data_IF_499539324941
#
_entry.id   IF_499539324941
#
_cell.length_a   1.000
_cell.length_b   1.000
_cell.length_c   1.000
_cell.angle_alpha   90.00
_cell.angle_beta   90.00
_cell.angle_gamma   90.00
#
_symmetry.space_group_name_H-M   'P 1'
#
loop_
_entity.id
_entity.type
_entity.pdbx_description
1 polymer ?
#
# COMPACT_ATOMS: atom_id res chain seq x y z
N UNK A 1 7.06 10.54 -16.46
CA UNK A 1 7.17 9.87 -14.93
C UNK A 1 7.08 10.06 -13.69
N UNK A 2 7.86 11.06 -13.08
CA UNK A 2 7.67 11.64 -12.19
C UNK A 2 6.14 12.24 -11.77
N UNK A 3 5.49 13.21 -12.50
CA UNK A 3 4.74 13.55 -12.73
C UNK A 3 3.35 12.88 -12.62
N UNK A 4 3.84 12.02 -13.31
CA UNK A 4 2.80 10.44 -13.51
C UNK A 4 2.68 9.78 -12.32
N UNK A 5 3.71 9.85 -11.40
CA UNK A 5 3.88 8.84 -10.45
C UNK A 5 3.36 9.59 -8.93
N UNK A 6 3.53 11.15 -9.18
CA UNK A 6 2.47 11.96 -8.54
C UNK A 6 1.16 12.43 -8.28
N UNK A 7 0.50 12.41 -9.43
CA UNK A 7 -0.65 12.67 -9.69
C UNK A 7 -1.55 11.35 -9.61
N UNK A 8 -0.50 9.97 -10.29
CA UNK A 8 -1.55 8.58 -9.66
C UNK A 8 -1.85 8.64 -8.44
N UNK A 9 -0.45 8.77 -7.53
CA UNK A 9 -0.57 8.79 -6.11
C UNK A 9 -1.83 9.43 -5.64
N UNK A 10 -2.05 10.63 -5.84
CA UNK A 10 -3.28 11.20 -5.39
C UNK A 10 -4.61 10.63 -5.52
N UNK A 11 -4.99 9.59 -6.90
CA UNK A 11 -5.99 9.06 -7.12
C UNK A 11 -6.16 7.56 -6.38
N UNK A 12 -5.32 7.17 -5.75
CA UNK A 12 -4.95 5.82 -4.61
C UNK A 12 -6.45 6.14 -3.79
N UNK A 13 -7.13 4.89 -3.98
CA UNK A 13 -8.46 5.22 -3.24
C UNK A 13 -9.86 6.26 -3.48
N UNK A 14 -9.58 6.91 -4.73
CA UNK A 14 -10.50 7.54 -5.10
C UNK A 14 -10.96 7.23 -6.81
N UNK A 15 -9.92 5.99 -7.10
CA UNK A 15 -10.55 4.97 -8.49
C UNK A 15 -9.65 3.66 -8.01
N UNK A 16 -10.14 2.86 -8.54
CA UNK A 16 -9.79 0.99 -9.05
C UNK A 16 -8.32 1.65 -8.93
N UNK A 17 -7.53 0.53 -8.47
CA UNK A 17 -5.93 0.09 -8.84
C UNK A 17 -5.98 0.16 -10.54
N UNK A 18 -7.10 -0.59 -11.22
CA UNK A 18 -6.74 -0.73 -12.31
C UNK A 18 -6.52 0.61 -13.18
N UNK A 19 -7.32 1.33 -12.96
CA UNK A 19 -7.72 2.71 -13.39
C UNK A 19 -6.50 2.93 -13.48
N UNK A 20 -5.80 3.28 -12.22
CA UNK A 20 -4.49 4.12 -12.05
C UNK A 20 -3.66 3.69 -12.42
N UNK A 21 -3.10 2.19 -12.61
CA UNK A 21 -2.31 1.41 -12.90
C UNK A 21 -2.21 2.14 -14.79
N UNK A 22 -3.30 1.85 -15.57
CA UNK A 22 -3.38 2.45 -16.86
C UNK A 22 -3.15 3.70 -17.50
N UNK A 23 -3.06 4.66 -16.64
CA UNK A 23 -2.68 5.86 -16.45
C UNK A 23 -1.38 6.08 -16.82
N UNK A 24 -0.06 5.03 -16.28
CA UNK A 24 1.18 5.17 -16.05
C UNK A 24 1.62 4.51 -17.53
N UNK A 25 2.33 5.62 -18.07
CA UNK A 25 2.69 5.09 -19.64
C UNK A 25 4.30 4.40 -19.70
N UNK A 26 4.78 4.33 -18.30
CA UNK A 26 5.43 2.83 -18.18
C UNK A 26 4.93 1.22 -17.92
N UNK A 27 3.41 1.56 -18.06
CA UNK A 27 2.85 0.03 -17.40
C UNK A 27 2.32 -0.40 -18.75
N UNK A 28 3.34 -1.57 -19.31
CA UNK A 28 2.85 -2.21 -20.51
C UNK A 28 1.67 -3.17 -20.32
N UNK A 29 1.32 -3.86 -19.14
CA UNK A 29 0.43 -5.00 -18.49
C UNK A 29 -0.15 -4.63 -17.57
N UNK A 30 -1.07 -4.24 -17.03
CA UNK A 30 -2.10 -3.72 -16.01
C UNK A 30 -2.63 -5.34 -15.25
N UNK A 31 -2.77 -6.07 -15.92
CA UNK A 31 -3.44 -7.51 -15.75
C UNK A 31 -1.96 -8.07 -14.68
N UNK A 32 -1.37 -8.01 -15.54
CA UNK A 32 0.02 -8.63 -14.96
C UNK A 32 0.17 -7.98 -14.13
N UNK A 33 0.97 -6.66 -14.12
CA UNK A 33 0.78 -6.17 -12.97
C UNK A 33 -0.10 -5.98 -11.34
N UNK A 34 -1.26 -6.13 -11.49
CA UNK A 34 -2.53 -6.42 -10.32
C UNK A 34 -2.03 -7.80 -10.11
N UNK A 35 -2.06 -8.79 -10.84
CA UNK A 35 -2.11 -9.73 -10.41
C UNK A 35 0.02 -9.90 -10.14
N UNK A 36 0.44 -9.47 -10.08
CA UNK A 36 1.60 -9.52 -9.29
C UNK A 36 1.63 -8.71 -7.85
N UNK A 37 0.73 -7.85 -8.30
CA UNK A 37 0.90 -6.95 -6.08
C UNK A 37 0.20 -8.45 -5.76
N UNK A 38 -1.51 -8.80 -6.42
CA UNK A 38 -1.79 -9.45 -5.18
C UNK A 38 -0.59 -10.98 -4.54
N UNK A 39 0.13 -11.57 -5.69
CA UNK A 39 0.99 -12.75 -5.11
C UNK A 39 1.96 -11.89 -4.05
N UNK A 40 2.34 -10.77 -4.38
CA UNK A 40 3.58 -10.14 -3.39
C UNK A 40 2.51 -9.83 -1.65
N UNK A 41 1.51 -9.53 -1.94
CA UNK A 41 0.64 -9.35 -0.92
C UNK A 41 0.00 -10.67 -0.01
N UNK A 42 -0.17 -11.34 -1.00
CA UNK A 42 0.01 -13.40 -0.42
C UNK A 42 1.01 -13.52 0.27
N UNK A 43 2.11 -13.59 -0.25
CA UNK A 43 3.83 -13.83 -0.19
C UNK A 43 4.15 -13.16 1.32
N UNK A 44 3.73 -11.93 1.11
CA UNK A 44 3.80 -11.30 3.11
C UNK A 44 2.80 -11.54 3.19
N UNK A 45 1.81 -11.81 3.70
CA UNK A 45 0.83 -12.32 4.16
C UNK A 45 0.91 -14.03 5.07
N UNK A 46 1.71 -14.44 4.10
CA UNK A 46 2.05 -16.06 5.03
C UNK A 46 3.12 -15.94 5.07
N UNK A 47 4.14 -15.41 4.99
CA UNK A 47 5.36 -15.43 5.56
C UNK A 47 6.15 -14.43 6.65
N UNK A 48 4.71 -13.08 6.82
CA UNK A 48 4.89 -12.47 7.84
C UNK A 48 4.60 -13.34 9.48
N UNK A 49 4.96 -12.49 10.39
CA UNK A 49 4.56 -13.50 11.24
C UNK A 49 3.17 -12.76 11.86
N UNK A 50 2.43 -13.59 12.68
CA UNK A 50 1.15 -12.67 13.39
C UNK A 50 1.66 -11.01 13.79
N UNK A 51 0.46 -10.30 13.63
CA UNK A 51 0.94 -9.34 14.42
C UNK A 51 0.55 -9.91 15.60
N UNK A 52 1.53 -10.42 16.42
CA UNK A 52 1.75 -9.95 18.14
C UNK A 52 0.89 -8.65 18.36
N UNK A 53 0.25 -8.50 19.50
CA UNK A 53 -0.01 -7.31 19.94
C UNK A 53 1.16 -6.81 20.97
N UNK A 54 2.13 -5.68 20.30
CA UNK A 54 2.88 -5.40 20.59
C UNK A 54 2.16 -4.22 21.35
N UNK A 55 2.67 -4.77 23.12
CA UNK A 55 1.95 -3.72 24.01
C UNK A 55 2.41 -2.64 23.51
N UNK A 56 1.56 -1.42 22.91
CA UNK A 56 2.11 0.20 22.66
C UNK A 56 2.01 0.95 24.30
N UNK A 57 3.31 0.65 25.00
CA UNK A 57 3.14 1.39 26.12
C UNK A 57 2.90 2.79 25.97
N UNK A 58 1.93 3.10 25.91
CA UNK A 58 1.62 4.30 26.29
C UNK A 58 1.57 4.78 27.69
N UNK A 59 2.40 4.29 28.49
CA UNK A 59 2.84 4.83 29.30
C UNK A 59 3.47 6.09 29.53
N UNK A 60 3.04 7.11 29.70
CA UNK A 60 3.79 8.48 29.83
C UNK A 60 2.92 9.70 29.02
N UNK A 61 1.94 10.48 29.97
CA UNK A 61 1.48 11.35 29.78
C UNK A 61 0.44 11.57 30.86
N UNK A 62 0.71 11.09 31.99
CA UNK A 62 0.07 11.39 33.15
C UNK A 62 0.35 12.14 34.09
N UNK A 63 1.46 13.19 34.04
CA UNK A 63 2.07 14.49 34.67
C UNK A 63 1.09 15.37 34.64
N UNK A 64 -0.01 15.41 35.89
CA UNK A 64 -0.63 16.59 36.73
C UNK A 64 0.10 17.46 36.94
N UNK A 65 -0.04 18.87 36.97
CA UNK A 65 -0.52 19.89 38.29
C UNK A 65 -1.79 20.80 37.66
#
# INVERSE_FOLDING_TARGET
>A
VLEEANTTGQLKGMVSEETRLSLLSFVDDVQYELKKMEEEEEEYRLNMPPLTDVETDTGGDEDEP
#
